data_IF_093611108948
#
_entry.id   IF_093611108948
#
_cell.length_a   1.000
_cell.length_b   1.000
_cell.length_c   1.000
_cell.angle_alpha   90.00
_cell.angle_beta   90.00
_cell.angle_gamma   90.00
#
_symmetry.space_group_name_H-M   'P 1'
#
loop_
_entity.id
_entity.type
_entity.pdbx_description
1 polymer ?
#
# COMPACT_ATOMS: atom_id res chain seq x y z
N UNK A 1 64.67 0.54 -31.75
CA UNK A 1 64.95 2.26 -31.08
C UNK A 1 63.80 2.10 -29.99
N UNK A 2 64.91 2.70 -29.07
CA UNK A 2 65.75 3.41 -28.30
C UNK A 2 66.22 4.41 -29.42
N UNK A 3 66.23 5.66 -28.94
CA UNK A 3 66.84 6.35 -27.47
C UNK A 3 66.25 7.49 -27.70
N UNK A 4 66.09 8.55 -26.65
CA UNK A 4 66.95 8.56 -25.25
C UNK A 4 66.05 9.64 -24.12
N UNK A 5 66.89 9.48 -22.94
CA UNK A 5 66.88 10.69 -21.74
C UNK A 5 66.39 11.98 -22.12
N UNK A 6 65.93 12.45 -20.59
CA UNK A 6 65.84 13.89 -20.27
C UNK A 6 65.31 14.30 -18.90
N UNK A 7 66.66 13.98 -18.09
CA UNK A 7 66.26 13.68 -16.53
C UNK A 7 66.73 15.34 -16.09
N UNK A 8 66.01 15.40 -14.91
CA UNK A 8 66.57 16.58 -14.56
C UNK A 8 66.06 16.24 -12.69
N UNK A 9 66.69 16.54 -11.91
CA UNK A 9 66.17 15.69 -10.39
C UNK A 9 67.53 16.75 -9.71
N UNK A 10 66.28 18.01 -8.16
CA UNK A 10 66.71 17.85 -7.13
C UNK A 10 65.58 18.70 -6.21
N UNK A 11 64.87 17.75 -5.12
CA UNK A 11 66.03 17.82 -4.00
C UNK A 11 66.33 19.42 -3.22
N UNK A 12 64.92 19.26 -2.06
CA UNK A 12 65.11 19.72 -0.96
C UNK A 12 64.47 19.01 0.16
N UNK A 13 64.32 18.62 1.10
CA UNK A 13 65.25 18.85 2.27
C UNK A 13 64.23 19.29 3.26
N UNK A 14 63.37 18.55 4.38
CA UNK A 14 63.28 18.18 5.51
C UNK A 14 62.61 20.04 5.92
N UNK A 15 61.49 19.51 6.54
CA UNK A 15 61.08 20.58 7.97
C UNK A 15 60.28 19.83 8.58
N UNK A 16 60.77 19.40 9.80
CA UNK A 16 60.11 18.44 10.98
C UNK A 16 59.32 19.42 12.28
N UNK A 17 58.22 19.90 12.19
CA UNK A 17 57.36 20.52 13.19
C UNK A 17 56.43 19.63 13.78
N UNK A 18 56.92 19.00 14.78
CA UNK A 18 56.06 18.29 15.95
C UNK A 18 55.39 19.13 16.95
N UNK A 19 54.53 19.98 16.50
CA UNK A 19 53.60 20.81 17.16
C UNK A 19 52.55 19.90 18.25
N UNK A 20 52.97 19.70 19.00
CA UNK A 20 52.07 18.78 19.98
C UNK A 20 51.95 19.68 21.15
N UNK A 21 50.61 20.44 20.80
CA UNK A 21 49.52 21.32 22.04
C UNK A 21 48.67 20.76 22.85
N UNK A 22 48.88 20.58 24.13
CA UNK A 22 48.74 20.44 24.94
C UNK A 22 47.09 19.62 25.58
N UNK A 23 47.17 18.60 25.78
CA UNK A 23 45.85 17.83 26.31
C UNK A 23 45.64 19.13 27.55
N UNK A 24 44.31 19.49 27.42
CA UNK A 24 43.47 20.21 28.78
C UNK A 24 42.52 19.49 29.15
N UNK A 25 42.91 18.13 30.10
CA UNK A 25 41.62 17.82 30.93
C UNK A 25 41.11 18.26 31.77
N UNK A 26 39.80 18.74 31.55
CA UNK A 26 39.25 19.40 32.84
C UNK A 26 37.98 18.43 33.39
N UNK A 27 37.71 17.88 34.37
CA UNK A 27 36.83 16.53 34.79
C UNK A 27 35.40 17.46 35.33
N UNK A 28 34.86 16.94 35.87
CA UNK A 28 33.32 16.94 36.50
C UNK A 28 32.05 17.81 35.60
N UNK A 29 31.20 16.90 35.80
CA UNK A 29 29.35 16.86 36.21
C UNK A 29 29.03 18.10 36.21
N UNK A 30 27.85 17.64 35.29
CA UNK A 30 26.50 17.91 35.60
C UNK A 30 25.68 17.03 34.85
N UNK A 31 24.90 15.95 35.33
CA UNK A 31 24.41 14.89 34.98
C UNK A 31 22.27 15.28 35.43
N UNK A 32 22.08 16.02 34.69
CA UNK A 32 21.18 16.51 35.01
C UNK A 32 19.47 16.01 34.01
N UNK A 33 18.96 14.57 34.16
CA UNK A 33 18.39 13.52 33.38
C UNK A 33 17.15 14.44 33.12
N UNK A 34 17.18 15.45 32.00
CA UNK A 34 15.62 15.69 31.31
C UNK A 34 14.54 15.12 31.21
N UNK A 35 14.05 14.82 31.99
CA UNK A 35 12.82 13.65 31.89
C UNK A 35 11.42 14.40 30.68
N UNK A 36 11.68 13.76 29.44
CA UNK A 36 10.45 14.24 28.89
C UNK A 36 9.78 13.43 29.17
N UNK A 37 8.70 13.78 30.26
CA UNK A 37 6.94 13.74 30.03
C UNK A 37 6.76 13.53 28.88
N UNK A 38 6.04 12.84 28.47
CA UNK A 38 5.30 12.99 27.48
C UNK A 38 3.91 13.07 27.54
N UNK A 39 3.33 14.36 26.78
CA UNK A 39 1.68 14.71 27.04
C UNK A 39 1.15 13.74 26.75
N UNK A 40 0.48 12.43 27.56
CA UNK A 40 -0.67 11.51 27.12
C UNK A 40 -2.08 12.57 26.24
N UNK A 41 -2.49 12.27 25.34
CA UNK A 41 -3.44 13.04 24.88
C UNK A 41 -4.67 12.27 25.10
N UNK A 42 -5.82 12.88 26.14
CA UNK A 42 -6.58 12.81 26.80
C UNK A 42 -7.47 12.89 25.40
N UNK A 43 -7.99 11.69 25.39
CA UNK A 43 -9.06 11.85 24.14
C UNK A 43 -10.81 12.02 24.82
N UNK A 44 -11.34 13.15 24.75
CA UNK A 44 -12.86 13.26 25.08
C UNK A 44 -13.07 12.71 23.87
N UNK A 45 -13.99 11.74 24.52
CA UNK A 45 -15.07 10.87 23.31
C UNK A 45 -16.37 11.76 23.50
N UNK A 46 -16.30 12.55 22.36
CA UNK A 46 -17.68 13.08 22.48
C UNK A 46 -18.74 12.00 21.36
N UNK A 47 -19.53 11.04 21.74
CA UNK A 47 -19.83 10.14 21.20
C UNK A 47 -20.82 11.18 20.63
N UNK A 48 -21.41 11.57 19.21
CA UNK A 48 -22.47 11.98 18.60
C UNK A 48 -23.62 10.93 18.14
N UNK A 49 -24.14 10.09 18.77
CA UNK A 49 -25.24 9.13 17.66
C UNK A 49 -26.00 9.81 17.11
N UNK A 50 -25.84 9.45 15.71
CA UNK A 50 -26.80 9.26 14.51
C UNK A 50 -28.33 8.23 15.11
N UNK A 51 -29.07 9.55 15.91
CA UNK A 51 -30.38 8.80 15.79
C UNK A 51 -31.30 9.10 14.77
N UNK A 52 -31.18 8.09 13.61
CA UNK A 52 -32.11 8.22 12.42
C UNK A 52 -33.48 7.90 13.35
N UNK A 53 -34.14 8.83 13.07
CA UNK A 53 -35.70 8.74 13.40
C UNK A 53 -36.43 8.34 12.50
N UNK A 54 -37.21 7.55 12.21
CA UNK A 54 -38.37 7.34 11.45
C UNK A 54 -39.38 7.96 11.66
N UNK A 55 -39.53 9.23 10.57
CA UNK A 55 -40.80 10.09 10.55
C UNK A 55 -42.22 9.19 10.32
N UNK A 56 -43.10 9.16 10.99
CA UNK A 56 -44.53 8.83 10.75
C UNK A 56 -45.41 9.42 10.05
N UNK A 57 -46.04 9.10 8.96
CA UNK A 57 -47.07 9.97 7.74
C UNK A 57 -48.41 9.67 8.93
N UNK A 58 -49.16 10.64 8.73
CA UNK A 58 -50.56 10.80 8.57
C UNK A 58 -51.63 10.07 8.15
N UNK A 59 -52.89 10.33 8.72
CA UNK A 59 -53.64 9.18 7.93
C UNK A 59 -54.80 10.24 6.59
N UNK A 60 -54.98 9.60 5.77
CA UNK A 60 -56.98 9.57 5.42
C UNK A 60 -57.25 8.48 5.02
N UNK A 61 -58.20 7.50 5.61
CA UNK A 61 -59.35 7.04 4.79
C UNK A 61 -59.76 6.54 3.97
N UNK A 62 -60.24 5.29 3.69
CA UNK A 62 -61.49 4.68 3.36
C UNK A 62 -62.11 3.13 3.18
N UNK A 63 -63.15 2.82 3.69
CA UNK A 63 -63.73 1.29 3.03
C UNK A 63 -62.62 0.15 2.83
N UNK A 64 -63.55 -0.83 3.20
CA UNK A 64 -63.34 -2.01 2.89
C UNK A 64 -63.67 -3.21 4.33
N UNK A 65 -64.79 -3.89 4.26
CA UNK A 65 -65.43 -4.70 5.19
C UNK A 65 -65.63 -5.95 4.76
N UNK A 66 -64.91 -7.08 5.79
CA UNK A 66 -66.08 -8.41 6.18
C UNK A 66 -65.06 -9.08 6.51
N UNK A 67 -65.62 -9.89 7.93
CA UNK A 67 -65.90 -10.86 8.40
C UNK A 67 -64.13 -11.68 9.04
N UNK A 68 -63.92 -12.40 10.07
CA UNK A 68 -65.31 -13.36 10.92
C UNK A 68 -64.26 -13.29 12.25
N UNK A 69 -64.99 -13.82 13.44
CA UNK A 69 -64.17 -14.18 14.88
C UNK A 69 -64.08 -15.51 14.34
N UNK A 70 -63.81 -16.57 15.54
CA UNK A 70 -64.01 -16.52 16.99
C UNK A 70 -62.92 -17.45 18.01
N UNK A 71 -62.78 -16.89 19.09
CA UNK A 71 -62.92 -17.92 20.08
C UNK A 71 -61.44 -19.24 20.04
N UNK A 72 -60.90 -19.32 21.41
CA UNK A 72 -60.58 -19.55 22.58
C UNK A 72 -60.23 -20.30 23.22
N UNK A 73 -59.58 -20.31 24.96
CA UNK A 73 -58.25 -20.13 25.50
C UNK A 73 -58.84 -21.81 26.31
N UNK A 74 -57.82 -23.05 26.71
CA UNK A 74 -57.52 -22.68 28.25
C UNK A 74 -57.69 -24.33 27.72
N UNK A 75 -56.73 -25.34 28.70
CA UNK A 75 -56.80 -26.29 29.68
C UNK A 75 -57.41 -28.04 29.74
N UNK A 76 -56.31 -28.79 29.98
CA UNK A 76 -56.14 -30.29 30.63
C UNK A 76 -56.96 -30.92 30.93
N UNK A 77 -56.14 -32.04 30.97
CA UNK A 77 -56.01 -33.23 31.82
C UNK A 77 -57.45 -34.67 31.53
N UNK A 78 -57.09 -35.49 31.53
CA UNK A 78 -56.65 -36.46 31.86
C UNK A 78 -57.06 -38.31 31.94
N UNK A 79 -56.49 -39.22 31.49
CA UNK A 79 -55.86 -40.55 31.75
C UNK A 79 -55.39 -41.62 31.09
N UNK A 80 -54.90 -42.72 31.21
CA UNK A 80 -54.17 -43.70 30.80
C UNK A 80 -54.51 -44.65 30.16
N UNK A 81 -53.28 -45.26 29.09
CA UNK A 81 -53.39 -47.32 28.98
C UNK A 81 -51.78 -47.11 28.59
N UNK A 82 -51.13 -48.47 28.77
CA UNK A 82 -50.06 -48.24 29.08
C UNK A 82 -49.05 -49.47 28.44
N UNK A 83 -47.32 -49.27 28.55
CA UNK A 83 -46.60 -49.76 27.92
C UNK A 83 -46.13 -50.45 26.93
N UNK A 84 -45.12 -51.07 26.37
CA UNK A 84 -43.65 -51.06 27.69
C UNK A 84 -42.38 -49.99 27.10
N UNK A 85 -41.33 -50.20 27.79
CA UNK A 85 -40.45 -49.30 27.84
C UNK A 85 -39.46 -49.78 26.89
N UNK A 86 -38.46 -48.62 26.66
CA UNK A 86 -36.84 -48.71 25.95
C UNK A 86 -35.83 -48.51 26.88
N UNK A 87 -34.50 -49.34 26.63
CA UNK A 87 -34.07 -48.87 27.31
C UNK A 87 -32.82 -47.87 27.22
N UNK A 88 -32.91 -47.30 28.51
CA UNK A 88 -31.62 -45.55 28.10
C UNK A 88 -30.09 -46.32 27.84
N UNK A 89 -29.77 -45.51 26.84
CA UNK A 89 -28.16 -45.67 26.65
C UNK A 89 -27.29 -45.25 27.51
N UNK A 90 -26.13 -45.89 27.97
CA UNK A 90 -24.86 -45.26 28.82
C UNK A 90 -24.42 -43.80 28.47
N UNK A 91 -24.38 -42.96 29.30
CA UNK A 91 -23.88 -42.41 29.22
C UNK A 91 -21.98 -41.97 28.81
N UNK A 92 -21.73 -41.63 28.02
CA UNK A 92 -20.41 -41.93 27.58
C UNK A 92 -19.39 -40.54 28.49
N UNK A 93 -19.21 -41.10 29.52
CA UNK A 93 -17.96 -40.34 30.74
C UNK A 93 -16.88 -39.32 29.22
N UNK A 94 -16.83 -37.87 29.91
CA UNK A 94 -16.51 -36.95 29.19
C UNK A 94 -15.03 -37.32 29.03
N UNK A 95 -13.86 -37.26 27.33
CA UNK A 95 -13.00 -38.01 27.30
C UNK A 95 -12.25 -36.48 27.94
N UNK A 96 -10.99 -36.59 28.79
CA UNK A 96 -10.32 -35.16 28.95
C UNK A 96 -9.90 -34.66 27.99
N UNK A 97 -10.15 -33.59 28.23
CA UNK A 97 -9.90 -32.60 26.81
C UNK A 97 -7.98 -32.44 27.02
N UNK A 98 -7.12 -33.09 25.86
CA UNK A 98 -5.88 -33.00 25.83
C UNK A 98 -5.71 -31.47 25.95
N UNK A 99 -4.48 -31.24 27.36
CA UNK A 99 -4.27 -29.85 27.29
C UNK A 99 -3.30 -29.50 25.86
N UNK A 100 -4.50 -28.30 25.43
CA UNK A 100 -3.91 -27.32 24.33
C UNK A 100 -2.67 -26.66 24.21
N UNK A 101 -1.91 -26.97 23.89
CA UNK A 101 -0.24 -26.43 23.77
C UNK A 101 -0.44 -24.64 24.08
N UNK A 102 0.04 -24.15 24.76
CA UNK A 102 -0.50 -22.86 25.14
C UNK A 102 -0.03 -22.08 23.66
N UNK A 103 -0.83 -22.16 22.63
CA UNK A 103 -0.34 -20.92 21.82
C UNK A 103 -0.84 -19.75 21.82
N UNK A 104 0.49 -18.53 21.71
CA UNK A 104 0.57 -17.11 22.00
C UNK A 104 -0.57 -16.69 21.85
N UNK A 105 -1.16 -16.07 22.82
CA UNK A 105 -2.34 -14.64 22.92
C UNK A 105 -2.88 -13.99 21.02
N UNK A 106 -3.99 -14.17 20.38
CA UNK A 106 -4.29 -13.61 19.47
C UNK A 106 -3.14 -12.38 19.16
N UNK A 107 -3.26 -11.64 20.08
CA UNK A 107 -2.33 -10.13 19.81
C UNK A 107 -0.92 -10.48 19.96
N UNK A 108 -0.29 -11.34 20.47
CA UNK A 108 1.18 -11.68 20.56
C UNK A 108 1.28 -12.23 18.52
N UNK A 109 0.47 -13.43 18.06
CA UNK A 109 0.89 -14.02 16.96
C UNK A 109 0.59 -12.53 15.50
N UNK A 110 -0.25 -11.42 16.38
CA UNK A 110 -0.35 -10.04 15.22
C UNK A 110 0.75 -9.59 15.54
N UNK A 111 1.39 -9.31 16.55
CA UNK A 111 2.65 -8.22 16.92
C UNK A 111 3.95 -9.05 16.29
N UNK A 112 4.02 -10.34 16.41
CA UNK A 112 5.01 -11.52 15.49
C UNK A 112 4.51 -11.22 13.94
N UNK A 113 3.37 -11.72 13.61
CA UNK A 113 3.04 -11.20 11.63
C UNK A 113 3.30 -9.85 11.56
N UNK A 114 3.63 -8.92 12.35
CA UNK A 114 3.70 -7.79 11.41
C UNK A 114 5.61 -7.23 11.46
N UNK A 115 5.77 -8.37 13.16
CA UNK A 115 7.40 -8.07 13.08
C UNK A 115 8.01 -8.82 11.51
N UNK A 116 7.72 -9.87 11.18
CA UNK A 116 8.16 -10.22 10.32
C UNK A 116 7.92 -9.82 8.81
N UNK A 117 6.49 -9.51 8.79
CA UNK A 117 6.20 -8.41 7.71
C UNK A 117 6.96 -7.44 7.09
N UNK A 118 7.08 -6.75 8.43
CA UNK A 118 8.24 -5.41 8.38
C UNK A 118 9.37 -6.04 7.82
N UNK A 119 9.71 -6.90 8.27
CA UNK A 119 11.39 -7.52 8.03
C UNK A 119 11.21 -7.63 6.47
N UNK A 120 10.08 -8.37 5.93
CA UNK A 120 10.02 -8.71 4.96
C UNK A 120 9.60 -7.55 3.53
N UNK A 121 9.67 -6.36 4.29
CA UNK A 121 9.02 -5.14 3.02
C UNK A 121 10.55 -4.78 2.57
N UNK A 122 11.77 -4.77 2.45
CA UNK A 122 12.63 -4.29 2.01
C UNK A 122 12.52 -2.80 2.08
N UNK A 123 13.08 -2.35 3.17
CA UNK A 123 13.42 -0.75 3.19
C UNK A 123 14.24 0.14 2.95
N UNK A 124 14.85 -0.84 2.82
CA UNK A 124 16.29 -0.31 1.99
C UNK A 124 16.81 -0.06 0.83
N UNK A 125 15.64 0.52 -0.12
CA UNK A 125 15.28 1.60 -1.29
C UNK A 125 15.65 2.60 -1.54
N UNK A 126 16.85 3.08 -2.08
CA UNK A 126 16.97 4.28 -2.50
C UNK A 126 16.66 5.75 -2.03
N UNK A 127 16.94 6.50 -1.15
CA UNK A 127 16.02 7.67 -1.27
C UNK A 127 16.62 8.93 -2.71
N UNK A 128 15.14 9.34 -3.08
CA UNK A 128 15.07 10.09 -4.12
C UNK A 128 15.48 11.53 -3.89
N UNK A 129 16.63 11.43 -4.61
CA UNK A 129 17.13 13.02 -5.36
C UNK A 129 15.79 14.02 -5.71
N UNK A 130 15.78 15.29 -5.39
CA UNK A 130 14.65 16.48 -6.01
C UNK A 130 14.95 16.40 -6.97
N UNK A 131 13.72 16.18 -7.94
CA UNK A 131 13.24 16.07 -9.17
C UNK A 131 12.45 16.83 -10.34
N UNK A 132 12.22 18.06 -9.41
CA UNK A 132 12.13 20.08 -10.49
C UNK A 132 12.83 20.36 -9.62
N UNK A 133 13.03 21.74 -10.40
CA UNK A 133 13.76 22.94 -10.56
C UNK A 133 13.31 23.33 -9.31
N UNK A 134 12.18 23.78 -8.41
CA UNK A 134 11.60 23.98 -7.37
C UNK A 134 11.75 23.71 -6.34
N UNK A 135 12.08 22.31 -6.26
CA UNK A 135 12.04 21.51 -5.02
C UNK A 135 13.99 21.26 -4.84
N UNK A 136 14.65 21.26 -6.29
CA UNK A 136 16.08 21.54 -5.90
C UNK A 136 16.39 22.88 -5.35
N UNK A 137 15.96 23.82 -6.12
CA UNK A 137 16.11 25.06 -5.46
C UNK A 137 15.83 25.32 -3.83
N UNK A 138 14.64 25.24 -3.37
CA UNK A 138 14.09 25.07 -1.90
C UNK A 138 14.95 23.84 -1.27
N UNK A 139 15.73 22.86 -1.45
CA UNK A 139 16.67 22.13 -0.91
C UNK A 139 17.85 22.65 -0.45
N UNK A 140 18.25 23.80 -2.06
CA UNK A 140 19.28 24.13 -1.26
C UNK A 140 19.13 25.32 -0.49
N UNK A 141 18.10 25.88 -0.59
CA UNK A 141 17.77 27.32 0.37
C UNK A 141 17.53 27.20 1.47
N UNK A 142 17.23 25.82 2.34
CA UNK A 142 16.75 25.60 3.18
C UNK A 142 18.30 24.95 3.69
N UNK A 143 18.61 24.29 3.12
CA UNK A 143 19.87 23.52 3.48
C UNK A 143 21.18 24.76 4.76
N UNK A 144 20.66 25.95 3.71
CA UNK A 144 21.58 27.16 3.89
C UNK A 144 21.05 27.96 4.79
N UNK A 145 19.64 28.56 4.91
CA UNK A 145 19.14 29.17 5.65
C UNK A 145 18.71 28.94 7.05
N UNK A 146 19.27 29.69 8.22
CA UNK A 146 18.68 29.12 9.44
C UNK A 146 17.27 30.22 9.81
N UNK A 147 16.33 29.94 10.14
CA UNK A 147 15.21 29.86 11.26
C UNK A 147 13.82 29.23 10.57
N UNK A 148 12.81 29.59 10.68
CA UNK A 148 11.45 28.78 10.59
C UNK A 148 11.28 28.30 9.39
N UNK A 149 11.45 27.25 9.26
CA UNK A 149 11.34 26.89 8.04
C UNK A 149 9.81 27.15 7.49
N UNK A 150 8.76 27.50 7.82
CA UNK A 150 7.45 28.03 6.77
C UNK A 150 8.25 29.88 6.26
N UNK A 151 8.32 30.24 7.25
CA UNK A 151 8.88 31.32 6.98
C UNK A 151 9.69 31.22 5.45
N UNK A 152 11.09 30.16 5.84
CA UNK A 152 11.94 30.78 4.59
C UNK A 152 11.11 29.69 3.37
N UNK A 153 10.50 28.86 3.54
CA UNK A 153 9.77 28.35 2.19
C UNK A 153 8.35 29.67 1.67
N UNK A 154 8.23 30.60 2.30
CA UNK A 154 7.64 31.50 1.68
C UNK A 154 7.72 32.01 0.89
N UNK A 155 9.38 32.72 1.22
CA UNK A 155 10.42 33.59 1.16
C UNK A 155 11.43 33.35 -0.58
N UNK A 156 11.70 31.60 -0.32
CA UNK A 156 12.08 30.99 -1.50
C UNK A 156 11.00 31.11 -2.61
N UNK A 157 9.51 30.91 -1.87
CA UNK A 157 8.36 30.84 -3.41
C UNK A 157 8.13 32.31 -4.09
N UNK A 158 8.78 33.34 -2.95
CA UNK A 158 9.12 34.86 -4.45
C UNK A 158 10.37 34.76 -4.92
N UNK A 159 10.98 34.48 -4.52
CA UNK A 159 12.55 34.39 -4.58
C UNK A 159 12.63 33.25 -6.45
N UNK A 160 12.04 32.44 -6.10
CA UNK A 160 12.51 31.54 -7.23
C UNK A 160 11.23 32.10 -8.48
N UNK A 161 10.31 33.05 -8.04
CA UNK A 161 9.89 33.96 -9.43
C UNK A 161 9.88 34.69 -9.47
N UNK A 162 11.22 35.50 -9.43
CA UNK A 162 12.05 36.45 -9.27
C UNK A 162 13.19 36.31 -10.00
N UNK A 163 14.14 34.66 -9.99
CA UNK A 163 15.14 33.81 -10.99
C UNK A 163 15.13 34.46 -12.03
N UNK A 164 16.16 34.19 -12.64
CA UNK A 164 16.64 34.61 -13.97
C UNK A 164 16.05 33.29 -15.01
N UNK A 165 16.04 33.45 -16.03
CA UNK A 165 15.86 32.48 -17.37
C UNK A 165 17.23 31.48 -16.99
N UNK A 166 18.75 32.17 -16.78
CA UNK A 166 19.44 31.38 -16.58
C UNK A 166 19.61 29.97 -15.42
N UNK A 167 19.02 31.08 -14.15
CA UNK A 167 19.36 30.35 -12.99
C UNK A 167 18.23 29.17 -12.95
N UNK A 168 17.10 29.49 -13.49
CA UNK A 168 16.07 28.51 -13.62
C UNK A 168 16.32 27.33 -14.85
N UNK A 169 17.44 27.57 -15.78
CA UNK A 169 17.85 26.59 -16.50
C UNK A 169 18.51 25.28 -15.96
N UNK A 170 19.47 26.32 -15.21
CA UNK A 170 20.52 25.63 -13.81
C UNK A 170 19.96 24.64 -13.45
N UNK A 171 18.51 25.32 -12.20
CA UNK A 171 17.97 24.21 -11.50
C UNK A 171 16.94 23.25 -12.46
N UNK A 172 16.89 23.43 -13.45
CA UNK A 172 16.15 22.32 -14.37
C UNK A 172 17.25 21.38 -14.97
N UNK A 173 18.32 21.61 -15.64
CA UNK A 173 19.37 20.65 -15.97
C UNK A 173 19.24 19.68 -14.60
N UNK A 174 19.94 20.45 -13.74
CA UNK A 174 20.03 19.51 -12.20
C UNK A 174 18.68 18.89 -11.55
N UNK A 175 17.73 19.04 -11.98
CA UNK A 175 16.15 18.31 -11.80
C UNK A 175 16.47 17.01 -12.53
N UNK A 176 17.33 17.31 -13.42
CA UNK A 176 16.52 16.14 -15.18
C UNK A 176 17.74 14.99 -14.71
N UNK A 177 19.17 15.79 -14.44
CA UNK A 177 20.21 14.86 -13.94
C UNK A 177 19.91 14.18 -12.76
N UNK A 178 18.94 14.78 -11.59
CA UNK A 178 18.35 14.38 -10.55
C UNK A 178 17.45 13.18 -10.91
N UNK A 179 16.62 13.37 -12.26
CA UNK A 179 15.71 12.01 -12.65
C UNK A 179 16.51 10.45 -12.96
N UNK A 180 17.58 10.91 -14.16
CA UNK A 180 18.10 9.89 -14.23
C UNK A 180 19.14 9.36 -13.22
N UNK A 181 19.68 10.04 -12.43
CA UNK A 181 20.62 9.66 -11.10
C UNK A 181 19.62 8.21 -10.20
N UNK A 182 17.96 9.01 -10.07
CA UNK A 182 17.02 8.55 -9.47
C UNK A 182 16.84 7.30 -10.26
N UNK A 183 16.65 7.18 -11.34
CA UNK A 183 16.10 6.22 -12.16
C UNK A 183 17.41 5.12 -12.31
N UNK A 184 18.20 5.07 -12.56
CA UNK A 184 19.47 4.59 -12.51
C UNK A 184 19.98 3.62 -11.18
N UNK A 185 19.69 5.00 -10.33
CA UNK A 185 20.70 4.03 -8.60
C UNK A 185 19.03 3.19 -8.63
N UNK A 186 18.07 3.16 -8.63
CA UNK A 186 16.27 2.34 -8.55
C UNK A 186 16.78 1.20 -9.39
N UNK A 187 17.43 1.52 -10.86
CA UNK A 187 17.50 0.38 -11.77
C UNK A 187 18.42 -1.08 -10.81
N UNK A 188 19.78 -0.07 -10.35
CA UNK A 188 20.86 -0.75 -9.89
C UNK A 188 20.11 -1.25 -8.56
N UNK A 189 19.57 -1.02 -7.70
CA UNK A 189 18.86 -1.39 -6.72
C UNK A 189 18.09 -2.73 -7.02
N UNK A 190 17.12 -2.59 -8.28
CA UNK A 190 16.40 -3.82 -8.53
C UNK A 190 17.08 -4.78 -8.86
N UNK A 191 18.07 -4.48 -9.45
CA UNK A 191 18.97 -5.59 -10.18
C UNK A 191 19.84 -6.51 -8.79
N UNK A 192 20.13 -5.55 -8.00
CA UNK A 192 20.77 -6.50 -6.67
C UNK A 192 19.59 -7.40 -5.70
N UNK A 193 18.00 -7.56 -6.18
CA UNK A 193 17.28 -7.62 -5.72
C UNK A 193 16.37 -8.89 -6.71
N UNK A 194 16.02 -9.84 -6.27
CA UNK A 194 15.52 -10.81 -6.74
C UNK A 194 14.09 -10.57 -7.17
N UNK A 195 13.37 -10.78 -8.43
CA UNK A 195 12.01 -10.66 -8.64
C UNK A 195 10.84 -11.56 -7.64
N UNK A 196 11.64 -12.47 -6.93
CA UNK A 196 10.46 -13.15 -6.24
C UNK A 196 10.58 -12.59 -4.66
N UNK A 197 11.55 -12.04 -4.23
CA UNK A 197 11.99 -11.52 -3.15
C UNK A 197 11.02 -9.75 -3.32
N UNK A 198 11.40 -9.18 -4.57
CA UNK A 198 10.40 -7.99 -4.23
C UNK A 198 8.92 -8.11 -4.42
N UNK A 199 8.39 -9.50 -5.31
CA UNK A 199 6.73 -9.93 -5.06
C UNK A 199 6.61 -10.37 -3.34
N UNK A 200 7.49 -10.54 -2.70
CA UNK A 200 6.80 -11.26 -1.67
C UNK A 200 7.36 -9.59 -0.71
N UNK A 201 7.77 -8.70 -0.99
CA UNK A 201 8.07 -7.78 -0.19
C UNK A 201 6.99 -6.56 -0.64
N UNK A 202 6.14 -7.06 -1.29
CA UNK A 202 4.84 -6.40 -2.20
C UNK A 202 3.70 -6.82 -1.68
N UNK A 203 3.42 -7.81 -1.16
CA UNK A 203 2.71 -8.82 -0.90
C UNK A 203 2.26 -8.58 1.09
N UNK A 204 3.90 -8.51 1.37
CA UNK A 204 3.92 -8.15 3.50
C UNK A 204 3.52 -6.55 3.18
N UNK A 205 4.14 -5.53 2.27
CA UNK A 205 3.12 -4.42 2.22
C UNK A 205 2.03 -4.30 1.79
N UNK A 206 0.92 -5.28 1.26
CA UNK A 206 -0.30 -4.64 1.07
C UNK A 206 -0.79 -5.60 2.53
N UNK A 207 -0.04 -6.62 2.99
CA UNK A 207 -0.73 -6.69 4.50
C UNK A 207 -0.48 -6.16 5.49
N UNK A 208 0.75 -5.59 5.79
CA UNK A 208 0.55 -4.24 6.74
C UNK A 208 0.01 -3.24 6.43
N UNK A 209 -0.51 -2.92 5.08
CA UNK A 209 -1.64 -2.00 4.83
C UNK A 209 -2.77 -2.28 5.54
N UNK A 210 -3.33 -3.61 5.87
CA UNK A 210 -4.52 -3.85 6.26
C UNK A 210 -4.61 -4.41 7.87
N UNK A 211 -3.16 -4.18 8.40
CA UNK A 211 -2.94 -4.43 10.07
C UNK A 211 -2.42 -3.21 10.53
N UNK A 212 -2.23 -2.22 10.00
CA UNK A 212 -1.43 -1.02 10.46
C UNK A 212 -2.78 -0.39 10.57
N UNK A 213 -2.69 0.56 11.75
CA UNK A 213 -3.74 1.73 11.90
C UNK A 213 -3.38 2.84 11.04
N UNK A 214 -4.32 3.85 11.30
CA UNK A 214 -4.38 5.19 10.26
C UNK A 214 -3.14 5.60 10.94
N UNK A 215 -2.79 6.63 9.19
CA UNK A 215 -0.86 6.68 9.31
C UNK A 215 -0.22 5.97 9.78
N UNK A 216 -0.21 4.95 10.34
CA UNK A 216 0.82 4.54 10.34
C UNK A 216 1.54 3.25 8.82
N UNK A 217 0.13 2.64 8.32
CA UNK A 217 0.37 1.97 6.91
C UNK A 217 1.03 3.38 5.87
N UNK A 218 1.06 4.42 6.06
CA UNK A 218 1.01 5.28 5.02
C UNK A 218 2.52 4.87 4.05
N UNK A 219 3.92 4.54 4.58
CA UNK A 219 5.01 4.05 4.11
C UNK A 219 4.84 2.53 3.74
N UNK A 220 4.10 1.52 4.21
CA UNK A 220 3.77 0.66 3.19
C UNK A 220 2.61 0.38 2.02
N UNK A 221 1.75 1.76 1.80
CA UNK A 221 0.87 1.36 0.77
C UNK A 221 1.56 1.66 -0.68
N UNK A 222 2.86 1.97 -0.69
CA UNK A 222 3.60 2.31 -1.56
C UNK A 222 4.27 1.33 -2.04
N UNK A 223 4.07 0.14 -3.39
CA UNK A 223 4.75 -1.03 -3.22
C UNK A 223 5.57 -0.42 -4.71
N UNK A 224 6.93 -1.41 -4.35
CA UNK A 224 7.74 -1.55 -5.47
C UNK A 224 7.54 -1.78 -6.36
N UNK A 225 7.83 -0.76 -7.67
CA UNK A 225 7.56 -1.29 -9.31
C UNK A 225 8.85 -1.65 -9.70
N UNK A 226 8.86 -2.66 -10.50
CA UNK A 226 9.70 -3.76 -10.98
C UNK A 226 9.31 -4.04 -12.04
N UNK A 227 9.75 -3.80 -13.30
CA UNK A 227 9.46 -4.00 -14.94
C UNK A 227 9.67 -5.51 -15.30
N UNK A 228 10.18 -6.23 -14.30
CA UNK A 228 10.45 -7.80 -14.56
C UNK A 228 9.11 -8.39 -13.78
N UNK A 229 8.33 -7.99 -13.21
CA UNK A 229 7.44 -8.39 -12.25
C UNK A 229 5.88 -8.64 -13.40
N UNK A 230 5.83 -10.28 -13.36
CA UNK A 230 4.36 -10.44 -14.42
C UNK A 230 2.85 -8.95 -14.14
N UNK A 231 2.98 -8.72 -15.05
CA UNK A 231 1.35 -7.42 -15.33
C UNK A 231 0.00 -8.34 -14.14
N UNK A 232 -0.42 -7.63 -13.91
CA UNK A 232 -1.73 -8.45 -13.36
C UNK A 232 -2.64 -8.41 -15.16
N UNK A 233 -3.65 -9.25 -15.39
CA UNK A 233 -3.92 -9.68 -16.57
C UNK A 233 -5.09 -8.85 -16.41
N UNK A 234 -5.15 -8.65 -17.85
CA UNK A 234 -6.58 -7.65 -18.23
C UNK A 234 -7.88 -8.33 -17.90
N UNK A 235 -8.89 -7.70 -17.90
CA UNK A 235 -10.41 -8.22 -18.24
C UNK A 235 -11.33 -7.75 -19.56
N UNK A 236 -12.09 -8.33 -19.68
CA UNK A 236 -12.87 -8.01 -21.19
C UNK A 236 -13.06 -6.71 -21.66
N UNK A 237 -13.55 -5.96 -20.28
CA UNK A 237 -14.02 -4.47 -20.01
C UNK A 237 -12.44 -3.89 -20.41
N UNK A 238 -11.42 -4.01 -19.55
CA UNK A 238 -10.22 -3.38 -19.84
C UNK A 238 -9.51 -3.55 -21.16
N UNK A 239 -10.01 -4.88 -22.34
CA UNK A 239 -9.45 -5.37 -23.42
C UNK A 239 -10.01 -3.87 -24.46
N UNK A 240 -11.25 -4.26 -24.22
CA UNK A 240 -12.42 -2.95 -24.78
C UNK A 240 -11.92 -1.73 -24.35
N UNK A 241 -11.52 -1.38 -23.23
CA UNK A 241 -11.50 0.17 -23.03
C UNK A 241 -10.21 0.75 -23.81
N UNK A 242 -8.99 -0.71 -23.90
CA UNK A 242 -8.05 0.42 -24.47
C UNK A 242 -8.44 0.27 -26.00
N UNK A 243 -8.96 -0.21 -26.74
CA UNK A 243 -9.49 -0.27 -28.11
C UNK A 243 -10.49 0.63 -28.23
N UNK A 244 -11.19 1.14 -27.04
CA UNK A 244 -11.71 2.22 -27.52
C UNK A 244 -10.87 3.87 -26.95
N UNK A 245 -9.82 3.67 -26.54
CA UNK A 245 -9.20 4.87 -26.01
C UNK A 245 -8.16 5.08 -26.83
N UNK A 246 -7.62 3.67 -27.44
CA UNK A 246 -6.94 4.00 -28.82
C UNK A 246 -7.83 4.59 -30.41
N UNK A 247 -9.20 3.90 -30.51
CA UNK A 247 -9.76 4.66 -31.18
C UNK A 247 -9.77 6.01 -31.89
N UNK A 248 -9.58 7.16 -30.60
CA UNK A 248 -9.35 8.42 -30.62
C UNK A 248 -10.58 9.47 -30.69
N UNK A 249 -11.57 8.68 -31.30
CA UNK A 249 -13.15 8.83 -31.10
C UNK A 249 -14.11 9.72 -29.69
N UNK A 250 -13.10 10.28 -28.94
CA UNK A 250 -13.61 10.17 -27.41
C UNK A 250 -12.94 11.68 -27.05
N UNK A 251 -14.00 12.99 -27.39
CA UNK A 251 -13.53 13.93 -26.93
C UNK A 251 -14.44 14.87 -25.42
N UNK A 252 -13.97 15.02 -24.76
CA UNK A 252 -14.46 14.79 -23.39
C UNK A 252 -13.72 14.81 -22.26
N UNK A 253 -14.10 14.99 -20.61
CA UNK A 253 -13.18 14.71 -19.21
C UNK A 253 -12.48 13.09 -19.88
N UNK A 254 -11.73 13.02 -18.77
CA UNK A 254 -11.59 11.57 -18.97
C UNK A 254 -12.36 10.48 -17.94
N UNK A 255 -12.95 11.45 -16.66
CA UNK A 255 -14.13 10.51 -16.11
C UNK A 255 -15.63 10.43 -16.74
N UNK A 256 -15.78 11.03 -17.20
CA UNK A 256 -16.62 11.19 -18.50
C UNK A 256 -16.76 9.84 -19.48
N UNK A 257 -16.04 10.13 -20.40
CA UNK A 257 -15.37 8.87 -21.43
C UNK A 257 -15.50 7.65 -20.57
N UNK A 258 -14.85 8.15 -19.42
CA UNK A 258 -15.19 6.30 -18.62
C UNK A 258 -16.33 6.02 -18.51
N UNK A 259 -17.37 6.53 -18.06
CA UNK A 259 -18.50 6.21 -17.76
C UNK A 259 -19.31 5.59 -19.13
N UNK A 260 -18.92 6.33 -20.02
CA UNK A 260 -19.68 6.16 -21.81
C UNK A 260 -18.83 4.87 -22.41
N UNK A 261 -17.94 4.74 -22.26
CA UNK A 261 -16.83 3.20 -22.46
C UNK A 261 -17.80 2.54 -21.98
N UNK A 262 -17.97 2.34 -20.11
CA UNK A 262 -18.36 1.68 -19.41
C UNK A 262 -20.26 1.39 -19.88
N UNK A 263 -21.16 2.37 -20.35
CA UNK A 263 -22.41 2.23 -20.85
C UNK A 263 -22.42 1.38 -22.08
N UNK A 264 -21.43 1.74 -22.96
CA UNK A 264 -21.15 0.63 -24.82
C UNK A 264 -20.85 -0.47 -24.16
N UNK A 265 -19.69 -1.09 -23.23
CA UNK A 265 -19.74 -2.10 -23.19
C UNK A 265 -20.85 -3.17 -22.30
N UNK A 266 -21.74 -2.32 -21.70
CA UNK A 266 -23.48 -2.76 -21.49
C UNK A 266 -24.06 -3.30 -22.29
N UNK A 267 -23.90 -2.35 -23.29
CA UNK A 267 -24.57 -2.17 -24.21
C UNK A 267 -24.33 -3.61 -25.33
N UNK A 268 -23.27 -3.07 -25.78
CA UNK A 268 -22.37 -4.47 -26.87
C UNK A 268 -23.10 -5.50 -26.79
N UNK A 269 -23.52 -6.51 -27.90
CA UNK A 269 -24.24 -8.13 -27.76
C UNK A 269 -23.18 -8.74 -27.19
N UNK A 270 -23.85 -9.87 -26.66
CA UNK A 270 -22.79 -10.84 -26.62
C UNK A 270 -21.63 -11.65 -27.25
N UNK A 271 -22.15 -11.71 -28.65
CA UNK A 271 -20.83 -11.81 -29.78
C UNK A 271 -19.68 -11.19 -29.71
N UNK A 272 -19.80 -9.64 -29.69
CA UNK A 272 -18.98 -8.81 -29.68
C UNK A 272 -18.32 -8.85 -28.07
N UNK A 273 -19.17 -9.31 -27.18
CA UNK A 273 -18.34 -9.68 -25.72
C UNK A 273 -17.59 -10.61 -25.85
N UNK A 274 -17.82 -11.72 -26.91
CA UNK A 274 -16.85 -12.78 -26.48
C UNK A 274 -15.71 -12.35 -27.20
N UNK A 275 -15.40 -11.76 -27.95
CA UNK A 275 -14.34 -11.50 -28.96
C UNK A 275 -12.64 -10.55 -27.43
N UNK A 276 -13.79 -10.19 -26.52
CA UNK A 276 -12.73 -9.66 -25.41
C UNK A 276 -12.70 -10.73 -23.96
N UNK A 277 -13.59 -11.47 -24.29
CA UNK A 277 -13.61 -12.39 -23.18
C UNK A 277 -12.39 -13.49 -23.59
N UNK A 278 -12.60 -13.85 -25.12
CA UNK A 278 -11.22 -14.88 -25.21
C UNK A 278 -9.79 -14.25 -25.10
N UNK A 279 -9.89 -12.54 -25.71
CA UNK A 279 -8.74 -11.87 -25.50
C UNK A 279 -8.39 -11.22 -23.84
N UNK A 280 -9.36 -11.70 -23.34
CA UNK A 280 -8.81 -11.79 -21.53
C UNK A 280 -8.73 -13.45 -21.27
N UNK A 281 -9.30 -14.61 -21.85
CA UNK A 281 -8.71 -15.31 -21.28
C UNK A 281 -6.97 -15.50 -21.81
N UNK A 282 -6.84 -15.36 -23.12
CA UNK A 282 -5.59 -15.34 -23.99
C UNK A 282 -4.45 -14.55 -22.50
N UNK A 283 -5.02 -13.43 -22.70
CA UNK A 283 -3.92 -12.34 -21.86
C UNK A 283 -3.84 -13.25 -20.04
N UNK A 284 -4.82 -13.80 -19.79
CA UNK A 284 -5.09 -14.69 -18.01
C UNK A 284 -3.77 -15.63 -18.39
N UNK A 285 -3.66 -16.49 -19.77
CA UNK A 285 -2.51 -17.61 -19.96
C UNK A 285 -1.33 -17.41 -19.73
N UNK A 286 -1.21 -15.93 -20.69
CA UNK A 286 0.00 -15.06 -20.70
C UNK A 286 0.36 -14.91 -19.29
N UNK A 287 -0.36 -14.37 -18.79
CA UNK A 287 0.18 -14.08 -17.00
C UNK A 287 0.69 -15.63 -16.20
N UNK A 288 -0.27 -16.41 -16.44
CA UNK A 288 -0.22 -17.24 -15.77
C UNK A 288 1.20 -18.19 -16.01
N UNK A 289 1.70 -18.03 -17.64
CA UNK A 289 3.22 -18.49 -18.03
C UNK A 289 4.47 -17.81 -16.80
N UNK A 290 4.33 -16.24 -17.61
CA UNK A 290 4.83 -15.14 -16.47
C UNK A 290 5.25 -15.64 -15.38
N UNK A 291 4.08 -15.72 -14.84
CA UNK A 291 4.10 -15.82 -13.02
C UNK A 291 4.61 -17.45 -12.56
N UNK A 292 4.70 -18.13 -13.34
CA UNK A 292 5.10 -19.54 -13.07
C UNK A 292 7.16 -19.24 -13.75
N UNK A 293 7.46 -18.73 -14.69
CA UNK A 293 8.47 -18.35 -15.51
C UNK A 293 8.96 -17.48 -14.32
N UNK A 294 8.89 -16.23 -14.11
CA UNK A 294 9.69 -15.24 -13.40
C UNK A 294 9.43 -15.11 -11.60
N UNK A 295 8.82 -15.96 -11.58
CA UNK A 295 8.38 -16.14 -9.80
C UNK A 295 8.15 -17.62 -9.27
N UNK A 296 8.04 -18.83 -10.05
CA UNK A 296 7.97 -20.13 -10.02
C UNK A 296 6.69 -20.75 -9.01
N UNK A 297 5.57 -19.49 -9.57
CA UNK A 297 4.61 -19.72 -8.83
C UNK A 297 3.81 -20.01 -9.69
N UNK A 298 3.12 -21.65 -9.60
CA UNK A 298 1.39 -21.93 -10.18
C UNK A 298 0.76 -21.20 -9.47
N UNK A 299 0.04 -20.40 -10.30
CA UNK A 299 -0.88 -19.92 -10.24
C UNK A 299 -2.30 -20.65 -10.83
N UNK A 300 -3.37 -20.70 -9.63
CA UNK A 300 -4.41 -21.84 -10.41
C UNK A 300 -5.03 -20.75 -11.30
N UNK A 301 -5.31 -21.26 -12.61
CA UNK A 301 -6.21 -21.02 -13.49
C UNK A 301 -7.64 -21.19 -12.96
N UNK A 302 -8.89 -20.15 -13.17
CA UNK A 302 -9.77 -20.64 -13.32
C UNK A 302 -10.18 -21.35 -14.69
N UNK A 303 -9.95 -22.79 -14.91
CA UNK A 303 -9.92 -23.38 -15.93
C UNK A 303 -11.62 -22.67 -16.07
N UNK A 304 -12.22 -22.59 -17.74
CA UNK A 304 -13.06 -22.22 -18.49
C UNK A 304 -14.53 -22.81 -17.56
N UNK A 305 -15.16 -22.85 -17.02
CA UNK A 305 -16.84 -23.64 -17.19
C UNK A 305 -16.82 -23.83 -18.55
N UNK A 306 -17.47 -24.94 -19.05
CA UNK A 306 -17.28 -25.47 -20.47
C UNK A 306 -18.75 -24.28 -20.60
N UNK A 307 -19.41 -23.79 -21.68
CA UNK A 307 -20.25 -23.41 -22.15
C UNK A 307 -21.33 -24.67 -21.67
N UNK A 308 -22.34 -23.83 -21.01
CA UNK A 308 -23.63 -25.08 -20.86
C UNK A 308 -23.96 -25.25 -21.81
N UNK A 309 -24.27 -26.48 -22.11
CA UNK A 309 -25.74 -27.11 -23.08
C UNK A 309 -26.60 -26.76 -23.65
#
# INVERSE_FOLDING_TARGET
MLTAIGRVAAARVLARSNLKLLVRTTTATTAAPFTYLKPTPARSFTTTQWTRAADEADDSTKSGASKKATKSTASQAAKKAAKPKSKPKPKRKPKKKAAKKRTMSRENQLKLEIRHLKAATLQDAPKKLPQTAWTVYTSEGIAQGMGAVTERMKQLSIEYKSLSSSELERLQEKADENKTANHEAYKAWLQQHDPETIYAANAARARLDRLLPEGRYKSYRTRIRDPRLPKRPRSAYTQFSQERWATGNLTGSPPELAKEIAAEYKALPASEKQKYIDLAEVDRERYVREMEIVLNKKVKSRSATPPSP
#
